data_IF_191360768271
#
_entry.id   IF_191360768271
#
_cell.length_a   1.000
_cell.length_b   1.000
_cell.length_c   1.000
_cell.angle_alpha   90.00
_cell.angle_beta   90.00
_cell.angle_gamma   90.00
#
_symmetry.space_group_name_H-M   'P 1'
#
loop_
_entity.id
_entity.type
_entity.pdbx_description
1 polymer ?
#
# COMPACT_ATOMS: atom_id res chain seq x y z
N UNK A 1 13.06 -6.15 -22.97
CA UNK A 1 13.01 -4.58 -23.32
C UNK A 1 13.23 -3.77 -22.52
N UNK A 2 14.07 -2.91 -22.45
CA UNK A 2 14.78 -2.05 -21.39
C UNK A 2 13.38 -0.63 -21.97
N UNK A 3 12.53 0.01 -20.55
CA UNK A 3 11.60 1.00 -21.09
C UNK A 3 12.79 2.34 -19.86
N UNK A 4 13.70 2.93 -21.47
CA UNK A 4 14.70 4.12 -20.58
C UNK A 4 13.95 5.10 -19.87
N UNK A 5 12.77 5.58 -20.04
CA UNK A 5 11.89 6.69 -18.91
C UNK A 5 10.94 6.06 -18.18
N UNK A 6 11.08 4.88 -17.88
CA UNK A 6 10.87 4.00 -17.13
C UNK A 6 11.24 4.60 -15.72
N UNK A 7 9.95 4.99 -14.57
CA UNK A 7 10.43 5.31 -13.08
C UNK A 7 9.85 4.31 -12.14
N UNK A 8 9.19 3.02 -12.86
CA UNK A 8 9.03 1.75 -11.92
C UNK A 8 10.02 0.69 -12.15
N UNK A 9 10.10 -0.43 -11.14
CA UNK A 9 9.46 -0.05 -9.79
C UNK A 9 10.38 0.54 -9.04
N UNK A 10 10.12 1.05 -7.90
CA UNK A 10 10.81 1.47 -6.51
C UNK A 10 10.69 0.67 -5.36
N UNK A 11 11.76 1.35 -4.83
CA UNK A 11 11.74 0.86 -3.32
C UNK A 11 10.55 1.25 -2.27
N UNK A 12 9.90 0.67 -1.61
CA UNK A 12 8.28 0.71 -1.00
C UNK A 12 9.04 0.87 1.09
N UNK A 13 8.81 1.72 1.31
CA UNK A 13 9.02 1.63 3.12
C UNK A 13 8.47 3.41 3.18
N UNK A 14 8.35 3.21 4.70
CA UNK A 14 7.95 4.45 5.22
C UNK A 14 8.47 5.39 5.76
N UNK A 15 10.06 5.71 5.32
CA UNK A 15 10.82 6.39 5.01
C UNK A 15 10.80 6.67 3.98
N UNK A 16 10.18 6.95 2.98
CA UNK A 16 9.91 7.26 1.83
C UNK A 16 8.89 8.07 1.73
N UNK A 17 7.70 8.05 2.52
CA UNK A 17 6.32 8.30 2.53
C UNK A 17 6.25 10.02 2.19
N UNK A 18 5.73 10.60 0.92
CA UNK A 18 5.98 12.05 0.99
C UNK A 18 4.74 12.90 1.48
N UNK A 19 3.51 12.37 2.01
CA UNK A 19 2.13 12.27 2.30
C UNK A 19 1.21 10.94 2.82
N UNK A 20 0.19 11.31 3.42
CA UNK A 20 -1.13 11.06 3.48
C UNK A 20 -1.77 10.95 2.21
N UNK A 21 -2.52 9.84 2.25
CA UNK A 21 -3.53 9.77 1.14
C UNK A 21 -4.83 9.01 1.11
N UNK A 22 -5.69 9.95 1.75
CA UNK A 22 -6.96 9.35 1.52
C UNK A 22 -8.06 9.64 0.60
N UNK A 23 -8.74 10.18 0.16
CA UNK A 23 -10.00 10.57 -1.39
C UNK A 23 -8.77 10.25 -2.39
N UNK A 24 -7.90 10.67 -2.61
CA UNK A 24 -7.39 11.11 -3.61
C UNK A 24 -6.46 9.66 -4.19
N UNK A 25 -6.91 8.40 -3.67
CA UNK A 25 -6.44 7.10 -3.65
C UNK A 25 -7.23 6.28 -3.15
N UNK A 26 -8.51 6.52 -3.26
CA UNK A 26 -10.02 6.05 -2.54
C UNK A 26 -9.91 4.94 -3.24
N UNK A 27 -9.48 3.72 -2.61
CA UNK A 27 -9.43 2.42 -3.55
C UNK A 27 -10.85 1.87 -3.11
N UNK A 28 -11.73 0.77 -3.16
CA UNK A 28 -12.30 -0.22 -3.60
C UNK A 28 -12.21 -0.97 -4.39
N UNK A 29 -12.61 -2.59 -4.08
CA UNK A 29 -13.02 -3.84 -4.71
C UNK A 29 -13.71 -5.12 -4.77
N UNK A 30 -14.09 -5.39 -5.72
CA UNK A 30 -14.92 -6.78 -5.51
C UNK A 30 -14.62 -7.54 -6.69
N UNK A 31 -13.65 -8.52 -6.87
CA UNK A 31 -13.56 -9.22 -7.87
C UNK A 31 -14.37 -10.09 -8.27
N UNK A 32 -15.27 -10.42 -8.90
CA UNK A 32 -15.91 -11.88 -9.09
C UNK A 32 -15.11 -12.88 -9.44
N UNK A 33 -15.66 -14.25 -9.80
CA UNK A 33 -14.89 -15.27 -10.39
C UNK A 33 -14.81 -15.10 -11.42
N UNK A 34 -14.10 -16.14 -12.34
CA UNK A 34 -13.62 -16.07 -13.56
C UNK A 34 -12.94 -17.01 -13.59
N UNK A 35 -12.61 -17.58 -15.27
CA UNK A 35 -11.67 -18.74 -15.72
C UNK A 35 -10.38 -18.47 -15.70
N UNK A 36 -9.92 -18.87 -15.39
CA UNK A 36 -8.47 -19.46 -15.04
C UNK A 36 -7.04 -20.03 -16.30
N UNK A 37 -7.08 -19.06 -17.45
CA UNK A 37 -6.67 -19.30 -17.98
C UNK A 37 -4.90 -18.51 -17.94
N UNK A 38 -3.76 -19.60 -17.87
CA UNK A 38 -2.41 -19.18 -17.75
C UNK A 38 -1.50 -19.34 -18.61
N UNK A 39 -0.99 -18.52 -18.90
CA UNK A 39 0.44 -18.69 -20.22
C UNK A 39 1.64 -18.10 -19.77
N UNK A 40 2.91 -19.15 -19.95
CA UNK A 40 4.20 -18.60 -19.75
C UNK A 40 4.68 -17.39 -20.78
N UNK A 41 4.83 -16.36 -20.25
CA UNK A 41 5.77 -15.49 -20.93
C UNK A 41 7.27 -15.30 -20.64
N UNK A 42 8.08 -16.01 -20.32
CA UNK A 42 9.23 -17.00 -19.79
C UNK A 42 10.08 -16.02 -18.67
N UNK A 43 9.69 -14.67 -18.48
CA UNK A 43 10.09 -13.93 -17.20
C UNK A 43 8.94 -13.81 -16.34
N UNK A 44 7.65 -14.07 -16.19
CA UNK A 44 6.62 -14.21 -15.51
C UNK A 44 5.24 -15.29 -16.33
N UNK A 45 4.25 -15.34 -15.38
CA UNK A 45 3.08 -16.23 -15.71
C UNK A 45 1.82 -14.98 -16.07
N UNK A 46 1.98 -15.16 -17.14
CA UNK A 46 0.28 -14.17 -17.68
C UNK A 46 -0.65 -14.97 -17.35
N UNK A 47 -1.92 -14.40 -16.55
CA UNK A 47 -3.05 -14.86 -16.13
C UNK A 47 -3.97 -13.98 -16.91
N UNK A 48 -5.22 -15.05 -17.69
CA UNK A 48 -6.36 -14.47 -18.26
C UNK A 48 -6.93 -13.83 -16.62
N UNK A 49 -8.36 -12.80 -17.36
CA UNK A 49 -9.48 -12.81 -16.33
C UNK A 49 -10.43 -12.58 -17.03
N UNK A 50 -11.78 -12.58 -16.56
CA UNK A 50 -13.26 -12.52 -17.56
C UNK A 50 -13.38 -11.27 -17.32
N UNK A 51 -13.74 -10.79 -18.87
CA UNK A 51 -14.27 -9.40 -18.77
C UNK A 51 -15.49 -9.50 -18.15
N UNK A 52 -15.87 -8.10 -16.96
CA UNK A 52 -17.06 -8.16 -16.32
C UNK A 52 -17.94 -6.99 -17.18
N UNK A 53 -18.94 -7.00 -16.83
CA UNK A 53 -19.97 -5.73 -17.20
C UNK A 53 -20.33 -4.86 -16.28
N UNK A 54 -19.80 -4.91 -14.89
CA UNK A 54 -19.14 -4.11 -13.79
C UNK A 54 -18.09 -4.12 -13.82
N UNK A 55 -17.48 -3.15 -13.66
CA UNK A 55 -16.17 -2.49 -13.05
C UNK A 55 -15.70 -3.36 -11.64
N UNK A 56 -14.68 -4.05 -11.29
CA UNK A 56 -15.06 -4.69 -10.13
C UNK A 56 -14.01 -4.27 -8.75
N UNK A 57 -13.12 -3.10 -9.89
CA UNK A 57 -12.36 -2.10 -8.92
C UNK A 57 -12.59 -0.38 -9.28
N UNK A 58 -12.67 0.09 -8.43
CA UNK A 58 -12.86 1.64 -8.13
C UNK A 58 -11.73 2.46 -7.50
N UNK A 59 -11.32 3.48 -8.18
CA UNK A 59 -9.95 4.09 -8.01
C UNK A 59 -9.97 5.19 -8.17
N UNK A 60 -10.35 5.97 -7.11
CA UNK A 60 -10.30 8.12 -6.86
C UNK A 60 -11.99 7.98 -7.48
N UNK A 61 -12.91 7.14 -7.81
CA UNK A 61 -14.16 7.41 -8.26
C UNK A 61 -14.29 7.04 -9.79
N UNK A 62 -13.01 6.51 -10.30
CA UNK A 62 -12.94 5.91 -11.51
C UNK A 62 -12.84 4.27 -11.54
N UNK A 63 -14.20 3.57 -12.28
CA UNK A 63 -14.11 2.36 -12.54
C UNK A 63 -12.64 1.74 -13.77
N UNK A 64 -12.70 0.62 -12.70
CA UNK A 64 -11.61 -0.20 -13.57
C UNK A 64 -11.63 -1.67 -13.63
N UNK A 65 -11.61 -2.13 -15.10
CA UNK A 65 -11.69 -3.52 -15.64
C UNK A 65 -9.76 -3.86 -15.47
N UNK A 66 -10.05 -5.59 -15.19
CA UNK A 66 -8.83 -6.29 -15.02
C UNK A 66 -8.51 -6.08 -16.52
N UNK A 67 -6.77 -6.52 -17.18
CA UNK A 67 -6.76 -6.34 -18.14
C UNK A 67 -6.13 -7.56 -18.00
N UNK A 68 -5.09 -7.96 -17.24
CA UNK A 68 -3.92 -8.96 -17.48
C UNK A 68 -3.78 -9.19 -15.77
N UNK A 69 -3.42 -10.19 -15.47
CA UNK A 69 -2.70 -10.66 -13.97
C UNK A 69 -1.03 -11.33 -14.65
N UNK A 70 -0.28 -10.53 -13.68
CA UNK A 70 0.77 -11.09 -14.28
C UNK A 70 1.74 -11.38 -12.66
N UNK A 71 2.64 -12.71 -12.53
CA UNK A 71 2.82 -13.32 -11.56
C UNK A 71 4.48 -13.55 -11.75
N UNK A 72 5.38 -12.74 -10.99
CA UNK A 72 6.61 -12.41 -11.14
C UNK A 72 7.43 -13.03 -10.35
N UNK A 73 8.52 -13.71 -10.31
CA UNK A 73 9.24 -14.37 -9.06
C UNK A 73 11.20 -13.97 -9.19
N UNK A 74 11.28 -13.16 -8.45
CA UNK A 74 11.10 -12.35 -7.11
C UNK A 74 10.12 -11.47 -7.62
N UNK A 75 9.78 -10.65 -6.92
CA UNK A 75 9.06 -9.68 -6.91
C UNK A 75 9.68 -8.32 -7.71
N UNK A 76 8.89 -7.63 -8.29
CA UNK A 76 9.57 -6.14 -9.11
C UNK A 76 9.88 -5.08 -7.76
N UNK A 77 9.18 -4.56 -6.61
CA UNK A 77 9.36 -3.56 -6.11
C UNK A 77 10.20 -4.77 -5.01
N UNK A 78 11.01 -3.84 -4.52
CA UNK A 78 11.68 -4.00 -3.38
C UNK A 78 10.81 -3.20 -1.83
N UNK A 79 10.94 -4.16 -0.44
CA UNK A 79 10.58 -3.30 0.08
C UNK A 79 11.27 -3.34 1.33
N UNK A 80 12.57 -2.15 1.57
CA UNK A 80 13.14 -1.54 2.08
C UNK A 80 14.62 -2.40 2.41
N UNK A 81 14.30 -2.58 0.39
CA UNK A 81 15.82 -2.94 -0.09
C UNK A 81 15.44 -4.47 -0.49
N UNK A 82 14.88 -5.16 0.22
CA UNK A 82 14.35 -6.49 -0.21
C UNK A 82 13.38 -6.88 -0.83
N UNK A 83 13.43 -7.82 -2.02
CA UNK A 83 12.55 -8.63 -2.58
C UNK A 83 11.88 -9.22 -1.57
N UNK A 84 10.21 -9.39 -1.86
CA UNK A 84 9.45 -10.50 -1.89
C UNK A 84 9.68 -11.61 -3.04
N UNK A 85 9.40 -12.81 -2.32
CA UNK A 85 9.72 -13.92 -2.98
C UNK A 85 8.82 -14.03 -4.29
N UNK A 86 7.90 -13.43 -4.33
CA UNK A 86 7.06 -13.20 -5.62
C UNK A 86 5.89 -11.65 -5.37
N UNK A 87 5.47 -11.20 -6.28
CA UNK A 87 4.59 -10.58 -6.77
C UNK A 87 3.84 -10.64 -7.75
N UNK A 88 2.41 -10.24 -7.18
CA UNK A 88 1.33 -11.17 -8.10
C UNK A 88 0.77 -9.37 -8.60
N UNK A 89 0.72 -8.89 -10.01
CA UNK A 89 0.75 -7.85 -10.42
C UNK A 89 -1.16 -8.00 -10.94
N UNK A 90 -1.57 -6.93 -11.13
CA UNK A 90 -3.29 -7.08 -11.42
C UNK A 90 -2.83 -5.74 -12.11
N UNK A 91 -3.11 -5.48 -13.43
CA UNK A 91 -3.07 -4.43 -14.47
C UNK A 91 -4.81 -4.67 -14.80
N UNK A 92 -5.21 -2.86 -14.56
CA UNK A 92 -6.30 -2.46 -14.80
C UNK A 92 -6.83 -1.58 -16.16
N UNK A 93 -7.43 -1.74 -16.81
CA UNK A 93 -7.85 -0.55 -17.35
C UNK A 93 -9.16 0.54 -17.04
N UNK A 94 -9.31 1.28 -17.19
CA UNK A 94 -10.12 2.62 -16.71
C UNK A 94 -11.86 2.43 -18.17
N UNK A 95 -12.44 2.28 -17.47
CA UNK A 95 -14.02 2.51 -17.90
C UNK A 95 -13.71 3.53 -18.70
N UNK A 96 -13.20 4.78 -18.42
CA UNK A 96 -13.56 6.26 -18.59
C UNK A 96 -12.16 7.02 -19.06
N UNK A 97 -11.64 6.01 -20.16
CA UNK A 97 -10.25 6.44 -20.36
C UNK A 97 -9.22 7.09 -19.93
N UNK A 98 -9.12 6.80 -18.80
CA UNK A 98 -8.30 7.56 -18.00
C UNK A 98 -6.58 6.53 -17.80
N UNK A 99 -5.91 7.18 -16.89
CA UNK A 99 -4.25 6.45 -16.49
C UNK A 99 -5.18 4.91 -16.10
N UNK A 100 -4.39 3.95 -16.54
CA UNK A 100 -4.24 2.36 -16.12
C UNK A 100 -4.23 2.68 -14.31
N UNK A 101 -4.40 1.29 -13.92
CA UNK A 101 -4.37 1.13 -12.48
C UNK A 101 -3.60 -0.36 -12.60
N UNK A 102 -2.18 -0.52 -11.48
CA UNK A 102 -2.00 -1.41 -11.44
C UNK A 102 -2.06 -1.54 -9.53
N UNK A 103 -2.28 -2.95 -9.26
CA UNK A 103 -2.44 -3.56 -8.00
C UNK A 103 -1.36 -4.71 -7.81
N UNK A 104 -0.61 -3.86 -7.38
CA UNK A 104 0.56 -4.87 -6.99
C UNK A 104 0.76 -5.59 -5.67
N UNK A 105 0.17 -6.72 -5.58
CA UNK A 105 0.76 -7.47 -4.29
C UNK A 105 1.88 -8.71 -4.14
N UNK A 106 2.30 -8.36 -2.88
CA UNK A 106 3.61 -9.37 -2.48
C UNK A 106 2.98 -10.20 -2.14
N UNK A 107 3.91 -11.69 -2.61
CA UNK A 107 3.73 -12.95 -2.23
C UNK A 107 4.36 -13.40 -0.86
N UNK A 108 4.38 -13.66 0.31
CA UNK A 108 5.54 -14.06 1.34
C UNK A 108 5.46 -15.70 0.99
N UNK A 109 6.95 -16.29 1.57
CA UNK A 109 7.22 -17.75 1.58
C UNK A 109 6.50 -18.23 2.95
N UNK A 110 5.85 -19.19 3.14
CA UNK A 110 5.20 -20.04 3.96
C UNK A 110 3.77 -20.94 3.54
N UNK A 111 3.93 -21.56 4.41
CA UNK A 111 2.87 -22.71 4.33
C UNK A 111 1.24 -22.34 4.88
N UNK A 112 1.41 -21.32 5.07
CA UNK A 112 -0.48 -21.44 5.54
C UNK A 112 -1.61 -21.28 4.34
N UNK A 113 -2.37 -21.87 4.89
CA UNK A 113 -3.76 -22.35 3.94
C UNK A 113 -4.74 -20.82 3.66
N UNK A 114 -5.08 -20.74 3.15
CA UNK A 114 -5.60 -19.94 2.43
C UNK A 114 -6.44 -20.01 1.39
N UNK A 115 -7.35 -19.35 0.35
CA UNK A 115 -7.92 -19.58 -0.79
C UNK A 115 -7.11 -18.81 -1.85
N UNK A 116 -6.09 -17.94 -1.73
CA UNK A 116 -5.27 -17.25 -2.30
C UNK A 116 -3.98 -18.21 -2.56
N UNK A 117 -3.64 -19.29 -1.52
CA UNK A 117 -2.45 -20.26 -1.34
C UNK A 117 -2.98 -21.64 -2.25
N UNK A 118 -4.06 -21.76 -2.29
CA UNK A 118 -4.82 -23.09 -2.80
C UNK A 118 -4.39 -22.46 -4.09
N UNK A 119 -4.97 -21.25 -4.89
CA UNK A 119 -5.34 -20.98 -5.82
C UNK A 119 -4.06 -20.85 -6.66
N UNK A 120 -2.67 -19.59 -5.81
CA UNK A 120 -1.74 -20.30 -6.24
C UNK A 120 -0.73 -21.13 -6.49
N UNK A 121 -1.29 -22.35 -5.73
CA UNK A 121 -0.42 -23.41 -5.78
C UNK A 121 -0.83 -24.49 -6.98
N UNK A 122 -2.28 -24.24 -7.77
CA UNK A 122 -3.09 -24.81 -8.60
C UNK A 122 -2.39 -24.40 -9.98
N UNK A 123 -2.10 -23.07 -9.94
CA UNK A 123 -1.60 -22.25 -11.23
C UNK A 123 -0.49 -22.78 -11.00
N UNK A 124 0.44 -22.56 -10.42
CA UNK A 124 1.75 -23.00 -10.45
C UNK A 124 2.25 -24.44 -10.66
N UNK A 125 1.38 -25.46 -10.30
CA UNK A 125 1.43 -26.67 -10.41
C UNK A 125 0.52 -26.90 -12.31
N UNK A 126 -0.41 -26.84 -12.43
CA UNK A 126 -0.83 -26.81 -13.61
C UNK A 126 0.16 -26.40 -14.97
N UNK A 127 0.89 -25.00 -15.02
CA UNK A 127 1.91 -24.51 -15.13
C UNK A 127 3.42 -25.43 -15.14
N UNK A 128 3.98 -25.73 -14.54
CA UNK A 128 4.87 -26.92 -13.97
C UNK A 128 4.56 -27.91 -14.90
N UNK A 129 3.30 -28.68 -14.86
CA UNK A 129 2.95 -29.63 -15.59
C UNK A 129 2.56 -29.72 -16.92
N UNK A 130 1.84 -28.96 -17.53
CA UNK A 130 1.61 -28.84 -18.85
C UNK A 130 1.95 -27.74 -19.69
N UNK A 131 2.36 -26.41 -19.03
CA UNK A 131 2.43 -25.46 -20.03
C UNK A 131 4.18 -25.14 -19.06
N UNK A 132 5.30 -25.62 -19.25
CA UNK A 132 6.65 -25.51 -18.63
C UNK A 132 7.61 -24.63 -19.64
N UNK A 133 6.94 -24.14 -20.87
CA UNK A 133 7.63 -23.38 -21.63
C UNK A 133 7.45 -21.79 -22.18
N UNK A 134 8.25 -21.01 -22.12
CA UNK A 134 7.13 -20.39 -23.24
C UNK A 134 6.59 -20.06 -23.93
N UNK A 135 5.52 -19.43 -24.13
CA UNK A 135 4.89 -19.40 -25.23
C UNK A 135 3.66 -19.87 -24.54
N UNK A 136 3.55 -21.45 -24.06
CA UNK A 136 2.49 -22.01 -23.49
C UNK A 136 1.87 -22.03 -23.07
N UNK A 137 0.70 -22.59 -22.58
CA UNK A 137 -1.05 -22.14 -22.17
C UNK A 137 -1.32 -22.96 -21.36
N UNK A 138 -2.05 -22.91 -20.53
CA UNK A 138 -2.97 -23.96 -19.80
C UNK A 138 -4.08 -23.48 -19.30
N UNK A 139 -5.73 -24.14 -19.37
CA UNK A 139 -6.44 -23.67 -18.41
C UNK A 139 -6.19 -24.89 -17.19
N UNK A 140 -6.63 -23.85 -16.42
CA UNK A 140 -6.26 -24.39 -14.47
C UNK A 140 -8.01 -24.44 -14.31
N UNK A 141 -8.57 -25.67 -14.18
CA UNK A 141 -9.70 -26.05 -13.47
C UNK A 141 -9.51 -26.01 -12.26
N UNK A 142 -10.97 -24.91 -11.87
CA UNK A 142 -11.37 -24.23 -10.44
C UNK A 142 -12.24 -23.37 -10.29
N UNK A 143 -13.15 -23.60 -9.33
CA UNK A 143 -14.52 -22.94 -8.75
C UNK A 143 -14.35 -21.58 -8.84
N UNK A 144 -13.29 -21.18 -7.99
CA UNK A 144 -13.20 -19.93 -6.87
C UNK A 144 -12.03 -19.08 -7.45
N UNK A 145 -11.46 -19.13 -8.65
CA UNK A 145 -10.40 -18.23 -9.34
C UNK A 145 -11.23 -16.78 -9.39
N UNK A 146 -10.84 -16.08 -8.31
CA UNK A 146 -10.72 -14.33 -8.25
C UNK A 146 -9.85 -13.76 -6.89
N UNK A 147 -9.31 -12.75 -7.64
CA UNK A 147 -8.26 -11.46 -7.08
C UNK A 147 -8.71 -11.18 -5.61
N UNK A 148 -10.00 -11.18 -4.95
CA UNK A 148 -10.27 -10.90 -3.62
C UNK A 148 -9.24 -11.83 -2.86
N UNK A 149 -9.08 -13.32 -3.46
CA UNK A 149 -7.91 -14.00 -2.45
C UNK A 149 -7.28 -13.68 -2.29
N UNK A 150 -6.55 -12.57 -3.09
CA UNK A 150 -4.90 -12.07 -3.02
C UNK A 150 -5.03 -10.90 -2.55
N UNK A 151 -5.85 -9.70 -2.83
CA UNK A 151 -5.76 -8.46 -2.57
C UNK A 151 -6.24 -8.30 -1.11
N UNK A 152 -5.13 -7.53 -0.27
CA UNK A 152 -5.51 -7.33 1.25
C UNK A 152 -6.33 -6.05 1.24
N UNK A 153 -7.30 -6.17 2.78
CA UNK A 153 -8.05 -5.25 2.73
C UNK A 153 -7.34 -4.50 3.82
N UNK A 154 -6.11 -4.12 3.66
CA UNK A 154 -4.88 -3.67 4.95
C UNK A 154 -4.75 -2.33 4.33
N UNK A 155 -4.06 -1.29 4.89
CA UNK A 155 -3.52 -0.14 4.47
C UNK A 155 -2.25 -0.44 2.97
N UNK A 156 -1.86 0.17 2.54
CA UNK A 156 -1.37 0.43 1.06
C UNK A 156 -0.38 1.71 0.74
N UNK A 157 0.06 1.58 -0.28
CA UNK A 157 0.91 2.76 -0.91
C UNK A 157 0.86 2.95 -2.23
N UNK A 158 0.63 4.02 -2.39
CA UNK A 158 0.02 4.69 -3.84
C UNK A 158 1.23 5.33 -4.28
N UNK A 159 1.46 5.55 -5.77
CA UNK A 159 2.09 6.40 -6.21
C UNK A 159 1.66 6.25 -7.77
N UNK A 160 2.36 7.54 -8.82
CA UNK A 160 1.94 7.39 -9.96
C UNK A 160 3.73 7.40 -10.91
N UNK A 161 3.82 6.38 -12.11
CA UNK A 161 5.06 6.29 -12.67
C UNK A 161 4.35 5.95 -14.02
N UNK A 162 5.86 5.96 -14.69
CA UNK A 162 6.12 4.97 -16.30
C UNK A 162 6.52 3.51 -15.76
N UNK A 163 5.59 2.18 -16.57
CA UNK A 163 5.87 1.40 -15.84
C UNK A 163 6.72 0.87 -16.49
N UNK A 164 8.07 -0.37 -16.01
CA UNK A 164 9.48 -0.61 -16.55
C UNK A 164 8.98 -1.81 -17.62
N UNK A 165 8.10 -2.18 -18.20
CA UNK A 165 7.74 -2.60 -19.61
C UNK A 165 6.33 -2.37 -20.67
N UNK A 166 6.97 -2.85 -22.07
CA UNK A 166 6.30 -2.26 -22.65
C UNK A 166 4.16 -2.19 -22.62
N UNK A 167 3.92 -1.12 -22.44
CA UNK A 167 4.63 0.31 -23.94
C UNK A 167 5.48 1.03 -23.35
N UNK A 168 5.27 1.31 -22.24
CA UNK A 168 6.88 2.16 -22.06
C UNK A 168 5.63 3.59 -21.82
N UNK A 169 4.67 3.41 -22.25
CA UNK A 169 4.34 4.95 -22.83
C UNK A 169 2.50 5.28 -21.40
N UNK A 170 3.12 6.63 -21.20
CA UNK A 170 1.74 7.13 -20.28
C UNK A 170 2.10 6.89 -18.64
N UNK A 171 1.46 7.65 -17.78
CA UNK A 171 1.34 7.27 -16.12
C UNK A 171 0.66 6.29 -16.26
N UNK A 172 0.77 5.45 -15.06
CA UNK A 172 0.49 4.92 -14.38
C UNK A 172 -0.16 4.84 -12.99
N UNK A 173 -1.00 4.83 -12.47
CA UNK A 173 -1.23 4.58 -11.05
C UNK A 173 -1.55 3.20 -10.62
N UNK A 174 -0.46 2.96 -9.34
CA UNK A 174 -0.09 2.00 -8.82
C UNK A 174 -0.52 1.88 -7.27
N UNK A 175 -0.85 1.07 -6.89
CA UNK A 175 -1.32 0.64 -5.77
C UNK A 175 0.00 -0.44 -5.27
N UNK A 176 0.28 -0.48 -4.39
CA UNK A 176 1.60 -1.33 -3.47
C UNK A 176 0.93 -2.01 -2.24
N UNK A 177 0.85 -3.08 -1.82
CA UNK A 177 1.11 -3.56 -0.55
C UNK A 177 2.47 -4.15 -0.25
N UNK A 178 2.26 -4.14 1.08
CA UNK A 178 3.95 -4.53 1.35
C UNK A 178 3.28 -6.33 2.11
N UNK A 179 5.09 -6.87 2.16
CA UNK A 179 4.62 -8.50 2.42
C UNK A 179 4.06 -8.59 3.74
N UNK A 180 4.61 -7.17 4.81
CA UNK A 180 3.38 -7.83 6.13
C UNK A 180 1.85 -7.66 5.64
N UNK A 181 1.32 -7.03 4.73
CA UNK A 181 -0.18 -7.25 4.62
C UNK A 181 -0.24 -7.91 4.03
N UNK A 182 0.56 -9.23 3.26
CA UNK A 182 0.36 -9.98 2.29
C UNK A 182 -0.75 -11.11 2.81
N UNK A 183 -1.98 -11.08 2.15
CA UNK A 183 -3.05 -12.42 2.13
C UNK A 183 -2.76 -13.61 1.88
N UNK A 184 -1.79 -14.12 1.06
CA UNK A 184 -1.22 -15.41 -0.18
C UNK A 184 0.14 -15.52 0.66
N UNK A 185 0.52 -17.00 1.05
CA UNK A 185 1.65 -17.52 0.73
C UNK A 185 2.15 -17.84 -0.34
N UNK A 186 3.61 -18.63 -0.68
CA UNK A 186 3.72 -19.74 -1.41
C UNK A 186 4.61 -20.95 -0.75
N UNK A 187 3.99 -21.80 -0.67
CA UNK A 187 5.39 -22.62 0.07
C UNK A 187 6.55 -22.99 -0.51
N UNK A 188 7.61 -23.50 0.12
CA UNK A 188 9.24 -23.12 -0.95
C UNK A 188 9.02 -24.04 -1.83
N UNK A 189 8.29 -25.95 -2.10
CA UNK A 189 8.10 -26.23 -2.96
C UNK A 189 7.34 -25.81 -4.26
N UNK A 190 6.52 -25.16 -4.13
CA UNK A 190 5.71 -24.27 -5.16
C UNK A 190 6.62 -23.26 -5.88
N UNK A 191 7.36 -22.46 -4.84
CA UNK A 191 8.09 -21.54 -5.33
C UNK A 191 9.20 -22.21 -5.94
N UNK A 192 9.79 -23.24 -5.46
CA UNK A 192 10.80 -23.79 -6.93
C UNK A 192 10.43 -24.22 -7.63
N UNK A 193 9.08 -24.63 -8.06
CA UNK A 193 8.60 -25.29 -9.61
C UNK A 193 8.37 -23.93 -10.21
N UNK A 194 7.62 -22.69 -9.48
CA UNK A 194 7.75 -21.53 -10.13
C UNK A 194 9.05 -21.13 -10.90
N UNK A 195 10.16 -20.95 -9.99
CA UNK A 195 11.40 -20.53 -10.28
C UNK A 195 12.06 -21.10 -11.15
N UNK A 196 11.77 -22.48 -11.62
CA UNK A 196 12.37 -23.28 -12.28
C UNK A 196 11.33 -23.37 -14.19
N UNK A 197 10.47 -22.59 -13.56
CA UNK A 197 9.67 -22.68 -15.19
C UNK A 197 9.78 -20.80 -16.01
N UNK A 198 9.90 -20.10 -14.96
CA UNK A 198 10.40 -18.49 -15.23
C UNK A 198 11.33 -18.31 -14.60
N UNK A 199 12.14 -17.03 -15.71
CA UNK A 199 12.99 -16.67 -15.52
C UNK A 199 13.13 -15.11 -14.59
N UNK A 200 14.05 -14.98 -13.36
CA UNK A 200 13.73 -13.41 -13.03
C UNK A 200 13.89 -12.46 -13.73
N UNK A 201 12.91 -11.21 -13.39
CA UNK A 201 13.49 -10.04 -14.26
C UNK A 201 13.97 -9.35 -14.21
N UNK A 202 14.89 -8.31 -15.05
CA UNK A 202 15.89 -7.62 -14.63
C UNK A 202 15.48 -6.25 -14.88
N UNK A 203 14.14 -5.92 -14.00
CA UNK A 203 13.94 -4.52 -13.88
C UNK A 203 14.96 -3.71 -12.74
N UNK A 204 15.70 -2.71 -12.99
CA UNK A 204 16.39 -1.73 -11.76
C UNK A 204 15.36 -1.30 -11.13
N UNK A 205 15.63 -1.58 -9.86
CA UNK A 205 15.15 -0.59 -8.87
C UNK A 205 14.86 0.98 -8.84
N UNK A 206 14.37 1.73 -9.16
CA UNK A 206 14.09 3.54 -9.66
C UNK A 206 14.06 4.29 -8.40
N UNK A 207 14.90 5.48 -8.31
CA UNK A 207 14.41 6.39 -7.62
C UNK A 207 13.40 6.76 -8.09
N UNK A 208 12.08 6.58 -7.14
CA UNK A 208 10.77 6.88 -7.14
C UNK A 208 10.21 8.16 -7.23
N UNK A 209 9.24 8.47 -7.76
CA UNK A 209 8.06 9.50 -7.74
C UNK A 209 8.09 9.48 -6.07
N UNK A 210 7.01 10.49 -5.78
CA UNK A 210 6.54 11.16 -3.96
C UNK A 210 5.47 9.80 -3.73
N UNK A 211 5.81 8.65 -2.92
CA UNK A 211 5.20 7.98 -2.33
C UNK A 211 4.51 8.58 -1.38
N UNK A 212 2.48 8.04 -1.95
CA UNK A 212 2.05 8.28 -0.71
C UNK A 212 1.24 7.26 -0.10
N UNK A 213 0.91 7.40 1.69
CA UNK A 213 0.55 6.31 2.15
C UNK A 213 -1.19 6.08 2.62
N UNK A 214 -1.78 5.23 2.10
CA UNK A 214 -3.51 5.40 2.69
C UNK A 214 -3.74 4.21 3.94
N UNK A 215 -3.82 4.82 5.05
CA UNK A 215 -3.53 4.30 6.25
C UNK A 215 -4.77 3.50 6.61
N UNK A 216 -6.30 4.02 5.88
CA UNK A 216 -7.46 3.09 5.68
C UNK A 216 -7.98 1.91 5.21
N UNK A 217 -7.00 1.23 4.06
CA UNK A 217 -7.34 0.69 3.31
C UNK A 217 -8.35 0.73 2.62
N UNK A 218 -8.27 -0.27 1.96
CA UNK A 218 -9.41 -0.46 0.22
C UNK A 218 -11.15 -0.39 1.75
N UNK A 219 -11.93 0.52 0.52
CA UNK A 219 -13.56 0.27 1.24
C UNK A 219 -13.25 1.99 2.32
N UNK A 220 -12.58 1.88 2.83
CA UNK A 220 -12.60 2.64 4.36
C UNK A 220 -12.61 4.37 3.57
N UNK A 221 -12.60 4.44 2.40
CA UNK A 221 -13.20 5.74 1.88
C UNK A 221 -14.27 6.00 1.69
N UNK A 222 -15.25 6.63 2.34
CA UNK A 222 -17.10 6.40 2.40
C UNK A 222 -18.29 6.21 3.25
N UNK A 223 -17.40 5.93 4.39
CA UNK A 223 -18.83 6.03 5.29
C UNK A 223 -18.57 6.86 6.76
N UNK A 224 -18.37 8.38 5.60
CA UNK A 224 -18.65 9.67 6.64
C UNK A 224 -20.03 10.35 5.95
N UNK A 225 -20.80 10.30 6.69
CA UNK A 225 -22.08 11.56 6.63
C UNK A 225 -22.26 11.88 4.93
N UNK A 226 -23.29 10.86 4.54
CA UNK A 226 -23.99 11.55 3.02
C UNK A 226 -24.41 13.05 3.39
N UNK A 227 -23.82 14.13 2.89
CA UNK A 227 -23.96 15.57 2.71
C UNK A 227 -25.12 15.18 1.87
N UNK A 228 -26.35 14.55 2.08
CA UNK A 228 -27.68 14.75 0.84
C UNK A 228 -27.81 15.79 0.93
N UNK A 229 -27.27 16.60 -0.14
CA UNK A 229 -27.60 18.60 -0.68
C UNK A 229 -28.90 17.67 -1.38
N UNK A 230 -30.13 18.21 -0.90
CA UNK A 230 -31.51 18.05 -1.64
C UNK A 230 -31.41 19.83 -2.38
N UNK A 231 -31.18 19.30 -4.14
CA UNK A 231 -31.29 20.30 -4.90
C UNK A 231 -32.93 19.87 -5.10
N UNK A 232 -33.77 20.76 -4.45
CA UNK A 232 -34.87 21.48 -4.42
C UNK A 232 -35.05 22.65 -5.67
N UNK A 233 -35.05 22.40 -6.86
CA UNK A 233 -36.10 23.28 -8.10
C UNK A 233 -36.33 24.62 -6.93
N UNK A 234 -35.87 26.17 -7.25
CA UNK A 234 -36.19 27.09 -7.02
C UNK A 234 -37.36 27.45 -7.95
N UNK A 235 -38.57 27.41 -7.41
CA UNK A 235 -39.60 28.37 -8.49
C UNK A 235 -39.09 29.44 -8.35
N UNK A 236 -39.35 29.74 -9.54
CA UNK A 236 -38.87 31.33 -10.08
C UNK A 236 -40.13 32.12 -9.99
N UNK A 237 -40.21 33.04 -9.03
CA UNK A 237 -41.01 33.92 -9.00
C UNK A 237 -39.84 35.11 -8.30
N UNK A 238 -39.90 36.50 -9.47
CA UNK A 238 -39.12 37.39 -8.62
C UNK A 238 -39.59 37.99 -7.36
N UNK A 239 -39.20 38.81 -6.53
CA UNK A 239 -38.98 39.93 -5.65
C UNK A 239 -37.48 40.47 -4.93
N UNK A 240 -36.61 41.68 -6.05
CA UNK A 240 -35.81 42.30 -5.28
C UNK A 240 -36.34 42.38 -3.73
N UNK A 241 -35.18 42.01 -2.44
CA UNK A 241 -35.20 42.60 -1.08
C UNK A 241 -34.29 42.23 -0.72
N UNK A 242 -33.39 43.68 -0.35
CA UNK A 242 -32.19 44.75 0.68
C UNK A 242 -31.52 43.46 0.70
N UNK A 243 -30.30 43.45 0.35
CA UNK A 243 -28.94 43.02 1.34
C UNK A 243 -28.71 43.55 2.85
N UNK A 244 -29.24 42.42 3.15
CA UNK A 244 -28.83 43.36 4.95
C UNK A 244 -27.25 42.18 5.04
N UNK A 245 -25.97 42.63 4.95
CA UNK A 245 -25.10 42.14 5.51
C UNK A 245 -25.54 41.81 6.68
N UNK A 246 -25.75 40.57 7.14
CA UNK A 246 -24.99 40.09 8.70
C UNK A 246 -24.13 39.07 8.97
N UNK A 247 -22.82 39.54 9.48
CA UNK A 247 -22.15 38.72 10.13
C UNK A 247 -21.92 37.66 9.65
N UNK A 248 -20.25 37.81 9.54
CA UNK A 248 -19.08 36.40 9.58
C UNK A 248 -19.31 35.77 10.51
N UNK A 249 -20.16 34.59 10.82
CA UNK A 249 -20.02 34.07 12.21
C UNK A 249 -18.81 32.98 12.07
N UNK A 250 -17.97 33.52 12.52
CA UNK A 250 -17.16 33.17 14.08
C UNK A 250 -17.66 31.58 14.24
N UNK A 251 -17.49 30.45 13.58
CA UNK A 251 -17.75 28.81 14.53
C UNK A 251 -16.99 29.16 15.30
N UNK A 252 -17.46 29.33 16.76
CA UNK A 252 -17.68 29.13 17.80
C UNK A 252 -17.43 28.00 18.22
N UNK A 253 -15.56 27.01 17.75
CA UNK A 253 -15.45 25.94 18.70
C UNK A 253 -15.64 26.00 20.29
N UNK A 254 -16.92 25.41 20.85
CA UNK A 254 -17.08 24.96 22.01
C UNK A 254 -16.55 24.51 22.59
N UNK A 255 -15.28 25.36 23.60
CA UNK A 255 -14.33 24.58 23.57
C UNK A 255 -14.49 24.13 25.04
N UNK A 256 -15.88 23.83 25.88
CA UNK A 256 -16.03 23.01 27.25
C UNK A 256 -16.24 21.94 26.34
N UNK A 257 -17.30 21.59 25.34
CA UNK A 257 -17.07 20.06 24.99
C UNK A 257 -15.60 19.38 24.32
N UNK A 258 -14.75 20.37 24.20
CA UNK A 258 -13.46 19.44 24.44
C UNK A 258 -12.67 19.60 25.31
N UNK A 259 -12.83 20.26 26.67
CA UNK A 259 -12.42 20.05 27.76
C UNK A 259 -13.01 19.02 28.92
N UNK A 260 -14.31 18.64 28.25
CA UNK A 260 -14.73 17.71 29.01
C UNK A 260 -14.37 16.51 28.35
N UNK A 261 -13.96 15.84 27.51
CA UNK A 261 -13.56 14.81 26.62
C UNK A 261 -12.84 14.11 27.69
N UNK A 262 -12.90 12.76 27.38
CA UNK A 262 -11.87 12.00 28.55
C UNK A 262 -10.61 11.60 27.43
N UNK A 263 -10.61 11.66 26.21
CA UNK A 263 -9.42 11.42 25.82
C UNK A 263 -8.32 12.54 25.77
N UNK A 264 -8.91 13.99 26.25
CA UNK A 264 -8.42 15.65 26.36
C UNK A 264 -7.97 15.38 27.70
N UNK A 265 -8.56 15.02 28.76
CA UNK A 265 -8.05 15.03 30.20
C UNK A 265 -6.95 14.13 29.98
N UNK A 266 -6.94 12.53 29.67
CA UNK A 266 -5.89 11.95 29.71
C UNK A 266 -4.68 12.98 28.63
N UNK A 267 -4.46 13.27 27.80
CA UNK A 267 -3.65 13.82 27.73
C UNK A 267 -3.12 15.45 28.36
N UNK A 268 -3.71 16.19 29.19
CA UNK A 268 -3.34 16.87 30.04
C UNK A 268 -2.47 16.07 30.76
N UNK A 269 -3.57 15.21 31.80
CA UNK A 269 -2.94 14.86 32.73
C UNK A 269 -1.22 14.34 32.51
N UNK A 270 -0.94 13.49 31.11
CA UNK A 270 0.18 13.12 30.86
C UNK A 270 1.53 14.21 30.79
N UNK A 271 0.88 15.39 30.28
CA UNK A 271 1.52 16.28 29.92
C UNK A 271 2.23 16.87 31.22
N UNK A 272 0.60 17.10 32.19
CA UNK A 272 1.48 17.55 33.70
C UNK A 272 2.06 16.63 34.27
N UNK A 273 2.49 15.51 33.96
CA UNK A 273 2.90 14.58 34.91
C UNK A 273 4.29 14.52 33.79
N UNK A 274 4.78 14.54 33.00
CA UNK A 274 5.94 14.83 32.48
C UNK A 274 6.62 16.36 32.68
N UNK A 275 6.03 17.18 33.01
CA UNK A 275 6.31 18.47 33.73
C UNK A 275 6.83 18.39 35.31
N UNK A 276 6.07 17.65 36.01
CA UNK A 276 6.50 17.60 37.31
C UNK A 276 7.93 16.42 37.42
N UNK A 277 7.84 15.32 36.25
CA UNK A 277 9.14 15.23 36.41
C UNK A 277 10.39 15.40 35.69
N UNK A 278 9.46 16.41 34.59
CA UNK A 278 11.08 17.81 34.65
C UNK A 278 11.75 18.28 35.81
N UNK A 279 10.31 18.97 36.47
CA UNK A 279 10.90 19.90 37.67
C UNK A 279 11.81 18.99 38.68
N UNK A 280 11.28 18.22 38.87
CA UNK A 280 11.86 16.75 40.11
C UNK A 280 13.20 16.69 39.46
N UNK A 281 13.96 16.55 38.44
CA UNK A 281 15.21 16.14 37.51
C UNK A 281 15.72 17.55 37.35
N UNK A 282 14.78 18.89 37.63
CA UNK A 282 15.51 19.89 37.58
C UNK A 282 16.23 20.39 39.14
N UNK A 283 15.46 19.70 39.79
CA UNK A 283 15.56 19.84 41.33
C UNK A 283 16.81 19.41 41.89
N UNK A 284 16.29 17.89 41.85
CA UNK A 284 17.65 16.92 41.98
C UNK A 284 19.09 17.09 41.43
N UNK A 285 19.54 18.28 40.20
CA UNK A 285 20.56 18.78 39.52
C UNK A 285 20.93 20.30 39.95
N UNK A 286 20.05 20.74 41.22
CA UNK A 286 20.06 22.41 42.12
C UNK A 286 20.97 21.50 43.12
N UNK A 287 20.18 20.24 43.72
CA UNK A 287 20.68 19.51 45.03
C UNK A 287 22.03 18.89 44.52
N UNK A 288 22.23 18.44 43.95
CA UNK A 288 23.57 17.59 43.54
C UNK A 288 24.74 18.73 42.88
N UNK A 289 24.50 19.97 42.91
CA UNK A 289 25.29 21.15 42.22
C UNK A 289 26.25 21.28 43.32
N UNK A 290 26.19 20.78 45.02
CA UNK A 290 27.33 21.62 45.98
C UNK A 290 27.93 20.16 46.12
N UNK A 291 29.53 20.17 45.80
CA UNK A 291 30.27 19.06 46.46
C UNK A 291 31.03 18.58 45.66
N UNK A 292 32.00 19.01 44.42
CA UNK A 292 33.02 18.52 44.40
C UNK A 292 34.00 18.63 45.31
N UNK A 293 34.48 17.21 45.49
CA UNK A 293 35.81 16.96 45.94
C UNK A 293 36.99 15.95 44.92
N UNK A 294 37.83 16.64 44.82
CA UNK A 294 38.54 15.79 43.61
C UNK A 294 39.50 15.33 44.43
N UNK A 295 39.67 13.65 44.46
CA UNK A 295 41.27 13.29 44.44
C UNK A 295 41.59 12.66 43.29
N UNK A 296 42.44 13.17 42.42
CA UNK A 296 43.38 12.89 41.75
C UNK A 296 44.35 11.74 42.04
N UNK A 297 44.56 10.43 41.27
CA UNK A 297 45.20 9.36 41.64
C UNK A 297 45.94 8.83 40.31
N UNK A 298 47.55 9.37 40.63
CA UNK A 298 48.29 9.28 39.07
C UNK A 298 48.69 8.31 38.49
N UNK A 299 48.70 8.41 37.20
CA UNK A 299 49.41 7.18 36.46
C UNK A 299 50.36 6.77 36.74
N UNK A 300 51.13 6.13 36.88
CA UNK A 300 52.41 5.09 36.87
C UNK A 300 52.91 4.15 36.15
N UNK A 301 53.11 3.95 35.27
CA UNK A 301 53.79 2.87 34.85
C UNK A 301 55.37 3.01 35.05
N UNK A 302 55.62 1.30 35.97
CA UNK A 302 57.32 1.46 35.78
C UNK A 302 57.17 -0.12 34.40
N UNK A 303 58.62 0.01 34.13
CA UNK A 303 59.04 -0.92 32.88
C UNK A 303 59.20 -1.85 33.36
N UNK A 304 59.35 -3.08 32.54
CA UNK A 304 60.59 -4.15 31.87
C UNK A 304 60.88 -5.29 33.41
N UNK A 305 60.54 -6.96 33.27
CA UNK A 305 61.14 -7.42 33.38
C UNK A 305 61.25 -8.63 33.30
N UNK A 306 62.05 -8.91 32.44
CA UNK A 306 62.81 -10.30 32.26
C UNK A 306 61.92 -11.51 31.97
#
# INVERSE_FOLDING_TARGET
>A
MSCPNSNAPIDIGIQKISGKCDLKCAYNFKYPNSSCTATNRGDYISIAYDSTSSSPVTYNAVGYNVQEIRLYTPSLHTFNGTHAVAELIIIHVSNKGTKPLLVCVPITEGNTSSDGNTILTNIVNAMASTAPAEGESANVSMDNFTMDSFVPKKPYYSYTAIQPYQPCVGDVDLIVFTPLMAKCSISTASLNKLSAIISANDYTIKTGPLLFFNEKGPGSAGVGDEIYIDCKPINKSVEETMITQSGSESSSMDINSILESPAFQILVSSLLFILILFVFNMVTKLFSGGGASKVGGTFTIPPSGK
#
